data_IF_554661531455
#
_entry.id   IF_554661531455
#
_cell.length_a   1.000
_cell.length_b   1.000
_cell.length_c   1.000
_cell.angle_alpha   90.00
_cell.angle_beta   90.00
_cell.angle_gamma   90.00
#
_symmetry.space_group_name_H-M   'P 1'
#
loop_
_entity.id
_entity.type
_entity.pdbx_description
1 polymer ?
#
# COMPACT_ATOMS: atom_id res chain seq x y z
N UNK A 1 -15.92 9.68 -26.46
CA UNK A 1 -15.93 8.83 -24.87
C UNK A 1 -16.84 8.97 -24.18
N UNK A 2 -17.85 8.61 -23.94
CA UNK A 2 -18.35 8.78 -22.54
C UNK A 2 -17.30 8.86 -20.84
N UNK A 3 -17.44 10.35 -20.69
CA UNK A 3 -16.77 10.17 -19.65
C UNK A 3 -17.37 9.39 -18.36
N UNK A 4 -17.18 8.77 -17.45
CA UNK A 4 -17.65 8.21 -16.86
C UNK A 4 -17.27 8.19 -14.98
N UNK A 5 -16.45 9.18 -14.78
CA UNK A 5 -16.19 9.54 -13.51
C UNK A 5 -17.02 9.56 -12.44
N UNK A 6 -16.68 8.54 -11.27
CA UNK A 6 -17.87 8.63 -10.43
C UNK A 6 -17.57 9.46 -8.82
N UNK A 7 -18.19 10.45 -8.78
CA UNK A 7 -18.32 11.16 -7.15
C UNK A 7 -19.23 10.81 -6.41
N UNK A 8 -19.10 10.79 -4.88
CA UNK A 8 -20.10 11.12 -4.31
C UNK A 8 -21.20 12.05 -3.99
N UNK A 9 -22.08 11.54 -3.79
CA UNK A 9 -23.32 13.09 -3.50
C UNK A 9 -23.47 13.43 -2.31
N UNK A 10 -23.66 14.57 -1.81
CA UNK A 10 -23.92 14.77 -0.30
C UNK A 10 -25.32 14.56 -0.09
N UNK A 11 -25.60 13.34 0.42
CA UNK A 11 -27.27 12.85 1.30
C UNK A 11 -26.86 13.07 2.72
N UNK A 12 -28.29 12.89 2.96
CA UNK A 12 -28.39 13.24 5.00
C UNK A 12 -28.22 11.74 5.25
N UNK A 13 -28.80 10.85 4.07
CA UNK A 13 -28.83 8.95 4.67
C UNK A 13 -28.09 7.93 4.12
N UNK A 14 -27.90 8.37 3.09
CA UNK A 14 -26.96 7.42 2.50
C UNK A 14 -25.92 7.64 1.91
N UNK A 15 -24.39 6.97 1.45
CA UNK A 15 -23.22 7.11 0.08
C UNK A 15 -23.98 6.96 -0.68
N UNK A 16 -24.80 8.19 -1.70
CA UNK A 16 -25.31 7.88 -2.93
C UNK A 16 -24.20 8.44 -3.98
N UNK A 17 -23.94 7.86 -4.93
CA UNK A 17 -22.70 8.50 -5.69
C UNK A 17 -23.60 8.39 -7.38
N UNK A 18 -22.91 9.05 -8.07
CA UNK A 18 -23.24 9.36 -9.42
C UNK A 18 -22.07 9.49 -10.54
N UNK A 19 -22.56 9.03 -11.36
CA UNK A 19 -21.70 9.18 -12.54
C UNK A 19 -22.25 9.79 -14.01
N UNK A 20 -20.76 10.30 -14.69
CA UNK A 20 -21.24 11.61 -15.31
C UNK A 20 -21.43 11.19 -16.44
N UNK A 21 -22.18 9.61 -16.63
CA UNK A 21 -23.12 8.52 -17.46
C UNK A 21 -24.23 9.20 -17.14
N UNK A 22 -24.80 9.43 -16.25
CA UNK A 22 -25.82 9.88 -15.89
C UNK A 22 -26.62 8.84 -14.94
N UNK A 23 -25.78 7.95 -14.47
CA UNK A 23 -26.51 6.93 -13.68
C UNK A 23 -26.23 6.68 -12.01
N UNK A 24 -27.34 6.67 -11.38
CA UNK A 24 -27.27 7.18 -9.56
C UNK A 24 -27.39 5.74 -9.13
N UNK A 25 -26.07 5.79 -8.53
CA UNK A 25 -25.42 4.09 -7.57
C UNK A 25 -25.85 4.44 -6.58
N UNK A 26 -26.83 3.55 -5.81
CA UNK A 26 -27.16 3.03 -4.49
C UNK A 26 -26.07 2.55 -3.68
N UNK A 27 -25.21 3.65 -3.07
CA UNK A 27 -24.63 2.78 -2.08
C UNK A 27 -23.12 2.44 -3.05
N UNK A 28 -22.02 2.51 -2.06
CA UNK A 28 -20.42 1.96 -2.45
C UNK A 28 -20.36 0.87 -3.31
N UNK A 29 -20.77 -0.36 -3.16
CA UNK A 29 -21.00 -1.75 -3.68
C UNK A 29 -21.42 -1.39 -5.34
N UNK A 30 -22.70 -0.94 -5.36
CA UNK A 30 -22.93 -0.33 -6.92
C UNK A 30 -22.55 0.73 -7.64
N UNK A 31 -21.82 1.73 -6.68
CA UNK A 31 -20.51 2.27 -7.38
C UNK A 31 -18.77 1.29 -7.84
N UNK A 32 -18.85 0.80 -6.85
CA UNK A 32 -17.86 -0.22 -7.09
C UNK A 32 -17.68 -1.41 -8.27
N UNK A 33 -19.08 -1.49 -8.81
CA UNK A 33 -19.52 -2.61 -9.62
C UNK A 33 -19.43 -1.67 -11.23
N UNK A 34 -20.24 -0.72 -10.63
CA UNK A 34 -20.20 0.41 -11.72
C UNK A 34 -18.94 1.07 -12.85
N UNK A 35 -17.83 0.71 -12.05
CA UNK A 35 -16.37 1.49 -12.26
C UNK A 35 -15.84 0.34 -12.72
N UNK A 36 -15.86 -0.77 -12.15
CA UNK A 36 -15.18 -2.19 -12.44
C UNK A 36 -16.12 -2.47 -14.18
N UNK A 37 -17.23 -2.19 -14.46
CA UNK A 37 -17.65 -2.37 -15.99
C UNK A 37 -17.09 -1.25 -17.51
N UNK A 38 -16.68 0.00 -16.71
CA UNK A 38 -16.53 0.76 -17.17
C UNK A 38 -14.70 0.96 -17.32
N UNK A 39 -14.08 -0.05 -16.73
CA UNK A 39 -12.88 -0.37 -16.63
C UNK A 39 -12.37 1.06 -15.70
N UNK A 40 -12.90 1.53 -15.01
CA UNK A 40 -12.45 2.26 -13.88
C UNK A 40 -11.63 1.50 -12.52
N UNK A 41 -10.70 1.96 -12.24
CA UNK A 41 -10.41 2.33 -10.77
C UNK A 41 -11.44 1.85 -9.59
N UNK A 42 -11.67 0.31 -8.90
CA UNK A 42 -13.23 0.21 -8.13
C UNK A 42 -12.67 1.23 -6.70
N UNK A 43 -11.49 1.51 -6.03
CA UNK A 43 -10.98 2.21 -5.11
C UNK A 43 -10.60 3.63 -5.07
N UNK A 44 -10.91 4.46 -6.39
CA UNK A 44 -10.63 5.65 -6.81
C UNK A 44 -12.10 6.50 -7.52
N UNK A 45 -12.75 4.95 -7.98
CA UNK A 45 -13.88 5.18 -9.03
C UNK A 45 -13.92 6.49 -10.39
N UNK A 46 -12.30 6.21 -10.82
CA UNK A 46 -11.74 6.83 -11.95
C UNK A 46 -11.34 8.11 -11.50
N UNK A 47 -11.61 8.76 -10.15
CA UNK A 47 -11.62 9.99 -9.77
C UNK A 47 -9.76 10.60 -9.49
N UNK A 48 -8.72 9.79 -10.01
CA UNK A 48 -7.21 9.46 -9.76
C UNK A 48 -7.10 9.73 -7.94
N UNK A 49 -7.56 10.44 -7.30
CA UNK A 49 -7.49 10.72 -6.08
C UNK A 49 -8.01 9.58 -4.83
N UNK A 50 -7.53 9.71 -3.54
CA UNK A 50 -7.94 9.07 -2.65
C UNK A 50 -7.95 10.18 -1.33
N UNK A 51 -8.60 9.58 -0.56
CA UNK A 51 -8.80 10.40 0.90
C UNK A 51 -8.52 9.33 1.89
N UNK A 52 -7.24 8.83 2.70
CA UNK A 52 -7.53 8.11 3.63
C UNK A 52 -7.63 8.27 4.75
N UNK A 53 -7.67 9.80 5.03
CA UNK A 53 -8.08 9.91 6.26
C UNK A 53 -8.73 11.52 5.94
N UNK A 54 -9.65 11.93 6.70
CA UNK A 54 -9.92 13.28 6.84
C UNK A 54 -9.20 14.46 6.47
N UNK A 55 -9.31 15.00 5.55
CA UNK A 55 -8.02 16.69 4.98
C UNK A 55 -6.68 15.59 4.28
N UNK A 56 -6.76 14.82 4.24
CA UNK A 56 -5.78 13.85 3.36
C UNK A 56 -5.91 13.86 2.09
N UNK A 57 -5.86 14.21 1.05
CA UNK A 57 -5.55 13.91 -0.68
C UNK A 57 -4.10 13.61 -1.41
N UNK A 58 -3.94 12.51 -1.54
CA UNK A 58 -3.05 11.57 -2.41
C UNK A 58 -3.66 10.86 -3.72
N UNK A 59 -2.87 10.65 -4.06
CA UNK A 59 -2.84 9.77 -5.66
C UNK A 59 -3.43 8.31 -5.42
N UNK A 60 -4.48 7.82 -6.43
CA UNK A 60 -5.26 6.52 -5.51
C UNK A 60 -3.68 5.84 -5.89
N UNK A 61 -2.85 5.21 -4.63
CA UNK A 61 -2.37 4.56 -4.66
C UNK A 61 -2.65 2.68 -5.22
N UNK A 62 -3.98 2.38 -5.10
CA UNK A 62 -4.53 1.37 -5.64
C UNK A 62 -4.71 1.05 -7.30
N UNK A 63 -4.49 2.23 -7.80
CA UNK A 63 -3.69 2.25 -9.59
C UNK A 63 -2.89 3.56 -9.80
N UNK A 64 -1.79 3.37 -9.35
CA UNK A 64 -1.15 4.50 -9.53
C UNK A 64 -1.61 5.77 -9.98
N UNK A 65 -2.57 6.25 -9.48
CA UNK A 65 -3.26 7.00 -9.77
C UNK A 65 -3.56 8.08 -10.91
N UNK A 66 -3.65 6.91 -12.06
CA UNK A 66 -4.31 6.49 -13.37
C UNK A 66 -5.77 6.69 -12.95
N UNK A 67 -6.63 6.24 -12.22
CA UNK A 67 -7.63 6.15 -11.97
C UNK A 67 -8.77 4.74 -12.86
N UNK A 68 -7.78 3.70 -13.52
CA UNK A 68 -8.30 2.71 -14.79
C UNK A 68 -7.57 1.49 -13.82
N UNK A 69 -9.34 0.44 -14.33
CA UNK A 69 -9.18 -0.80 -13.55
C UNK A 69 -7.83 -2.00 -14.05
N UNK A 70 -7.29 -1.43 -15.16
CA UNK A 70 -6.26 -1.87 -15.45
C UNK A 70 -4.86 -2.29 -14.74
N UNK A 71 -4.61 -1.26 -14.32
CA UNK A 71 -3.55 -0.63 -13.55
C UNK A 71 -3.47 -1.32 -12.32
N UNK A 72 -5.15 -1.17 -11.32
CA UNK A 72 -5.45 -1.97 -10.11
C UNK A 72 -4.90 -2.83 -10.19
N UNK A 73 -5.58 -3.80 -11.67
CA UNK A 73 -5.92 -5.25 -11.76
C UNK A 73 -3.76 -5.86 -12.02
N UNK A 74 -3.20 -5.34 -12.46
CA UNK A 74 -1.87 -5.51 -12.53
C UNK A 74 -0.93 -5.00 -11.29
N UNK A 75 -1.60 -4.15 -10.18
CA UNK A 75 -0.84 -3.68 -9.28
C UNK A 75 -1.48 -4.97 -7.82
N UNK A 76 -2.30 -5.28 -8.21
CA UNK A 76 -3.38 -6.34 -7.09
C UNK A 76 -2.54 -7.62 -7.36
N UNK A 77 -2.27 -8.45 -8.33
CA UNK A 77 -1.44 -9.15 -9.42
C UNK A 77 0.41 -9.10 -9.04
N UNK A 78 1.06 -7.97 -9.09
CA UNK A 78 2.18 -8.07 -8.52
C UNK A 78 1.84 -8.00 -7.07
N UNK A 79 1.00 -7.71 -6.35
CA UNK A 79 0.75 -7.55 -4.67
C UNK A 79 1.06 -9.17 -4.02
N UNK A 80 0.02 -9.93 -4.66
CA UNK A 80 -0.24 -11.55 -4.47
C UNK A 80 0.95 -12.27 -4.88
N UNK A 81 1.82 -11.97 -6.07
CA UNK A 81 3.04 -11.92 -6.35
C UNK A 81 3.87 -11.97 -5.33
N UNK A 82 4.41 -10.89 -5.06
CA UNK A 82 5.42 -10.50 -4.11
C UNK A 82 5.00 -10.71 -2.80
N UNK A 83 3.65 -11.17 -2.35
CA UNK A 83 3.40 -11.93 -1.28
C UNK A 83 3.74 -13.66 -1.31
N UNK A 84 3.52 -14.18 -2.23
CA UNK A 84 3.53 -15.50 -2.36
C UNK A 84 5.60 -15.64 -2.40
N UNK A 85 5.73 -14.94 -2.96
CA UNK A 85 7.74 -14.98 -3.48
C UNK A 85 8.72 -14.66 -2.33
N UNK A 86 8.08 -13.22 -1.22
CA UNK A 86 8.61 -12.85 -0.25
C UNK A 86 8.10 -12.78 1.02
N UNK A 87 8.12 -14.46 1.66
CA UNK A 87 7.93 -14.57 2.58
C UNK A 87 8.65 -14.63 3.86
N UNK A 88 7.87 -14.64 5.04
CA UNK A 88 8.65 -14.16 6.33
C UNK A 88 10.05 -14.94 6.46
N UNK A 89 10.13 -16.26 6.02
CA UNK A 89 11.39 -16.95 5.78
C UNK A 89 12.32 -16.37 5.24
N UNK A 90 12.14 -15.79 4.20
CA UNK A 90 12.96 -14.88 2.70
C UNK A 90 13.91 -13.95 3.92
N UNK A 91 12.62 -13.01 4.65
CA UNK A 91 12.73 -11.76 5.37
C UNK A 91 14.00 -12.20 6.67
N UNK A 92 13.58 -12.96 7.14
CA UNK A 92 14.37 -13.54 8.08
C UNK A 92 16.07 -13.59 8.31
N UNK A 93 15.91 -14.83 6.84
CA UNK A 93 17.47 -14.88 6.17
C UNK A 93 18.52 -13.75 5.62
N UNK A 94 17.91 -12.49 5.43
CA UNK A 94 17.89 -11.77 5.01
C UNK A 94 18.93 -11.57 6.34
N UNK A 95 17.25 -11.03 7.35
CA UNK A 95 17.71 -10.04 8.64
C UNK A 95 18.85 -10.54 9.22
N UNK A 96 19.15 -11.79 9.09
CA UNK A 96 19.99 -12.39 10.04
C UNK A 96 21.70 -12.13 9.69
N UNK A 97 21.73 -11.85 8.39
CA UNK A 97 23.38 -11.51 8.09
C UNK A 97 23.80 -9.69 8.79
N UNK A 98 22.92 -9.21 9.05
CA UNK A 98 23.43 -7.83 9.94
C UNK A 98 23.12 -7.88 11.39
N UNK A 99 24.10 -7.62 11.60
CA UNK A 99 25.21 -7.77 12.79
C UNK A 99 24.59 -6.32 13.81
N UNK A 100 24.46 -5.41 13.40
CA UNK A 100 24.25 -3.97 13.61
C UNK A 100 22.60 -3.61 12.90
N UNK A 101 22.55 -2.32 13.28
CA UNK A 101 21.03 -1.67 12.52
C UNK A 101 20.89 -1.91 10.99
N UNK A 102 19.74 -2.15 10.75
CA UNK A 102 19.56 -1.80 9.08
C UNK A 102 18.45 -1.50 8.85
N UNK A 103 18.18 -0.60 7.39
CA UNK A 103 17.00 0.05 7.14
C UNK A 103 16.03 -0.64 6.41
N UNK A 104 15.14 -0.34 6.42
CA UNK A 104 14.37 -0.88 5.58
C UNK A 104 14.46 -0.98 3.60
N UNK A 105 14.97 -0.09 2.79
CA UNK A 105 15.72 0.13 2.17
C UNK A 105 16.57 -1.07 1.84
N UNK A 106 17.48 -1.01 2.63
CA UNK A 106 19.00 -2.38 2.78
C UNK A 106 18.18 -3.54 1.98
N UNK A 107 17.10 -4.15 3.36
CA UNK A 107 16.64 -5.40 3.83
C UNK A 107 15.52 -5.55 2.09
N UNK A 108 15.06 -4.38 1.48
CA UNK A 108 14.38 -4.48 0.06
C UNK A 108 15.12 -4.31 -0.66
N UNK A 109 16.22 -3.89 -1.02
CA UNK A 109 17.16 -4.22 -1.96
C UNK A 109 18.04 -5.79 -2.01
N UNK A 110 18.31 -5.78 -0.87
CA UNK A 110 18.87 -7.35 -0.44
C UNK A 110 17.96 -8.65 -0.34
N UNK A 111 16.45 -8.16 -0.49
CA UNK A 111 15.81 -9.27 -0.61
C UNK A 111 15.18 -9.23 -2.60
N UNK A 112 15.36 -8.33 -3.03
CA UNK A 112 15.29 -7.93 -4.47
C UNK A 112 16.36 -8.74 -5.68
N UNK A 113 17.60 -8.16 -4.75
CA UNK A 113 18.78 -8.83 -5.38
C UNK A 113 18.93 -10.37 -5.39
N UNK A 114 18.51 -11.18 -3.82
CA UNK A 114 18.44 -12.16 -3.87
C UNK A 114 17.66 -13.01 -4.52
N UNK A 115 16.19 -12.17 -4.80
CA UNK A 115 15.26 -13.23 -6.19
C UNK A 115 15.50 -12.80 -7.76
N UNK A 116 16.94 -12.13 -7.98
CA UNK A 116 17.13 -11.89 -9.17
C UNK A 116 16.28 -10.80 -9.73
N UNK A 117 15.31 -9.92 -8.77
CA UNK A 117 14.51 -9.53 -9.36
C UNK A 117 14.70 -8.13 -10.40
N UNK A 118 13.89 -7.75 -11.44
CA UNK A 118 14.48 -6.33 -12.03
C UNK A 118 13.63 -4.88 -11.25
N UNK A 119 14.42 -4.32 -10.96
CA UNK A 119 13.61 -3.24 -10.41
C UNK A 119 12.14 -2.54 -10.78
N UNK A 120 11.36 -2.34 -10.00
CA UNK A 120 10.16 -2.17 -10.46
C UNK A 120 9.21 -3.14 -10.87
N UNK A 121 9.67 -4.26 -11.04
CA UNK A 121 8.87 -6.14 -10.96
C UNK A 121 8.04 -6.20 -10.07
N UNK A 122 8.04 -5.89 -8.88
CA UNK A 122 7.37 -6.22 -7.47
C UNK A 122 7.09 -5.04 -6.58
N UNK A 123 6.24 -4.84 -5.88
CA UNK A 123 6.34 -4.08 -4.65
C UNK A 123 7.37 -4.47 -3.26
N UNK A 124 8.61 -4.83 -3.17
CA UNK A 124 9.40 -5.21 -2.89
C UNK A 124 9.61 -4.45 -1.03
N UNK A 125 9.45 -3.24 -1.77
CA UNK A 125 9.64 -2.02 -0.33
C UNK A 125 8.73 -2.23 0.87
N UNK A 126 7.27 -2.39 -0.03
CA UNK A 126 6.14 -2.78 0.76
C UNK A 126 6.12 -3.77 2.12
N UNK A 127 6.53 -5.22 0.68
CA UNK A 127 5.84 -6.24 1.25
C UNK A 127 6.64 -6.36 2.37
N UNK A 128 8.39 -6.49 2.34
CA UNK A 128 9.60 -6.39 3.43
C UNK A 128 8.95 -5.45 4.39
N UNK A 129 8.87 -4.57 4.45
CA UNK A 129 8.27 -3.62 5.64
C UNK A 129 7.28 -4.27 6.42
N UNK A 130 5.79 -4.49 5.64
CA UNK A 130 4.94 -5.49 6.56
C UNK A 130 5.49 -6.56 6.88
N UNK A 131 6.63 -7.19 6.31
CA UNK A 131 7.07 -8.50 7.39
C UNK A 131 7.94 -7.66 8.62
N UNK A 132 8.44 -7.06 8.27
CA UNK A 132 9.29 -6.21 9.10
C UNK A 132 8.37 -5.88 10.57
N UNK A 133 7.60 -5.54 10.10
CA UNK A 133 6.51 -5.06 11.50
C UNK A 133 6.10 -5.89 12.07
N UNK A 134 5.63 -7.42 11.46
CA UNK A 134 5.10 -8.49 12.17
C UNK A 134 6.65 -9.08 12.73
N UNK A 135 7.76 -9.00 12.35
CA UNK A 135 9.17 -9.22 13.21
C UNK A 135 9.11 -8.49 14.55
N UNK A 136 8.58 -7.40 14.23
CA UNK A 136 8.65 -6.29 16.01
C UNK A 136 7.30 -7.09 16.14
N UNK A 137 6.60 -6.80 15.84
CA UNK A 137 5.36 -7.41 16.70
C UNK A 137 5.92 -8.80 17.72
N UNK A 138 6.42 -9.44 17.07
CA UNK A 138 6.88 -10.99 17.56
C UNK A 138 8.01 -10.24 18.37
N UNK A 139 8.43 -9.50 18.40
CA UNK A 139 10.03 -8.94 19.36
C UNK A 139 11.17 -9.65 18.81
N UNK A 140 11.60 -10.46 17.54
CA UNK A 140 12.39 -10.64 16.96
C UNK A 140 13.50 -9.13 16.72
N UNK A 141 12.79 -8.26 16.58
CA UNK A 141 13.39 -7.31 15.84
C UNK A 141 12.67 -6.01 16.49
N UNK A 142 13.42 -4.78 16.91
CA UNK A 142 12.82 -3.12 17.44
C UNK A 142 13.49 -2.18 16.67
N UNK A 143 12.26 -1.53 16.36
CA UNK A 143 12.21 -0.26 15.83
C UNK A 143 13.52 0.82 16.51
N UNK A 144 14.14 1.28 15.71
CA UNK A 144 15.34 2.64 16.27
C UNK A 144 14.57 3.92 15.89
N UNK A 145 14.13 4.14 14.52
CA UNK A 145 14.01 5.24 14.20
C UNK A 145 12.71 5.99 15.14
N UNK A 146 12.55 7.21 15.07
CA UNK A 146 11.74 8.14 15.48
C UNK A 146 10.47 8.13 13.82
N UNK A 147 9.66 8.99 14.09
CA UNK A 147 8.83 9.35 13.03
C UNK A 147 9.23 10.35 12.21
N UNK A 148 9.11 10.31 10.95
CA UNK A 148 9.64 11.73 9.92
C UNK A 148 8.36 12.59 9.69
N UNK A 149 7.53 12.16 10.11
CA UNK A 149 6.41 13.51 10.07
C UNK A 149 5.15 12.84 11.22
N UNK A 150 4.36 13.67 11.27
CA UNK A 150 3.26 13.52 12.49
C UNK A 150 1.94 13.74 11.16
N UNK A 151 0.65 12.46 10.91
CA UNK A 151 -0.19 13.28 9.95
C UNK A 151 -1.98 13.27 10.47
N UNK A 152 -2.14 13.96 11.23
CA UNK A 152 -3.21 13.98 12.16
C UNK A 152 -2.87 13.92 13.52
N UNK A 153 -3.86 13.68 14.39
CA UNK A 153 -3.45 13.46 15.61
C UNK A 153 -2.68 11.20 15.83
N UNK A 154 -2.79 10.24 14.48
CA UNK A 154 -2.66 9.16 15.11
C UNK A 154 -2.10 8.39 13.75
N UNK A 155 -1.71 9.32 12.89
CA UNK A 155 -0.60 8.59 11.47
C UNK A 155 0.68 9.35 11.82
N UNK A 156 1.45 8.20 11.59
CA UNK A 156 2.95 8.25 11.23
C UNK A 156 3.76 7.81 9.97
N UNK A 157 4.50 8.80 9.30
CA UNK A 157 5.32 8.53 8.02
C UNK A 157 6.48 7.91 8.88
N UNK A 158 7.41 7.19 8.27
CA UNK A 158 8.71 6.97 8.37
C UNK A 158 8.69 6.74 6.59
N UNK A 159 9.48 7.26 6.27
CA UNK A 159 10.41 7.16 4.89
C UNK A 159 11.47 6.14 4.84
N UNK A 160 12.61 5.64 5.92
CA UNK A 160 13.22 4.73 5.40
C UNK A 160 13.55 4.06 7.45
N UNK A 161 12.50 3.72 7.55
CA UNK A 161 12.72 3.22 9.21
C UNK A 161 14.09 2.17 9.54
N UNK A 162 14.56 2.68 10.85
CA UNK A 162 15.68 1.44 10.75
C UNK A 162 15.44 0.77 12.33
N UNK A 163 15.66 -0.28 12.05
CA UNK A 163 15.75 -1.64 13.22
C UNK A 163 16.84 -2.26 13.26
N UNK A 164 16.15 -2.58 14.59
CA UNK A 164 17.84 -3.68 15.22
C UNK A 164 17.18 -5.03 15.70
N UNK A 165 18.14 -6.18 15.68
CA UNK A 165 18.00 -7.47 16.00
C UNK A 165 17.46 -7.66 17.54
N UNK A 166 16.79 -8.13 18.48
CA UNK A 166 16.51 -7.88 19.71
C UNK A 166 17.28 -8.64 20.51
N UNK A 167 18.12 -9.47 19.91
CA UNK A 167 19.08 -10.09 20.40
C UNK A 167 20.13 -9.43 20.39
N UNK A 168 20.77 -8.63 19.64
CA UNK A 168 21.85 -7.95 19.28
C UNK A 168 21.32 -6.56 20.74
N UNK A 169 20.55 -6.19 21.63
CA UNK A 169 20.36 -5.27 22.54
C UNK A 169 20.82 -5.95 23.79
N UNK A 170 22.00 -6.27 24.15
CA UNK A 170 22.40 -7.06 25.15
C UNK A 170 22.25 -5.91 26.05
N UNK A 171 21.35 -6.29 27.68
CA UNK A 171 21.85 -5.78 28.81
C UNK A 171 21.77 -7.07 29.46
#
# INVERSE_FOLDING_TARGET
MTKHAISPQAGILDDTYACDCGAVLAGRMTAEVHAAENGLCSACFGSTVEYPVPGLRRPCTSCAGTGRRREQVAWQLAHAEAEHMITMAVVRGVVDRYDGPFRLSEIADAVRDGLGLPPGRLPVGPRVRDLLLELQAVGEITMLSAPDEMIGTDMVLYRDPQWQRARSLGF
#
